data_IF_596812956630
#
_entry.id   IF_596812956630
#
_cell.length_a   1.000
_cell.length_b   1.000
_cell.length_c   1.000
_cell.angle_alpha   90.00
_cell.angle_beta   90.00
_cell.angle_gamma   90.00
#
_symmetry.space_group_name_H-M   'P 1'
#
loop_
_entity.id
_entity.type
_entity.pdbx_description
1 polymer ?
#
# COMPACT_ATOMS: atom_id res chain seq x y z
N UNK A 1 -12.43 7.69 8.57
CA UNK A 1 -11.81 6.32 8.10
C UNK A 1 -10.29 6.04 8.29
N UNK A 2 -10.18 4.36 8.51
CA UNK A 2 -9.20 3.62 8.88
C UNK A 2 -8.51 3.49 7.02
N UNK A 3 -7.70 3.88 6.48
CA UNK A 3 -7.05 3.41 5.42
C UNK A 3 -5.84 2.44 5.50
N UNK A 4 -5.59 1.48 4.68
CA UNK A 4 -4.51 0.87 4.52
C UNK A 4 -4.34 1.20 2.67
N UNK A 5 -2.92 2.37 2.77
CA UNK A 5 -2.28 2.39 1.58
C UNK A 5 -1.21 1.19 1.60
N UNK A 6 -1.50 0.00 0.35
CA UNK A 6 -0.40 -0.87 0.08
C UNK A 6 0.51 -0.21 -0.95
N UNK A 7 2.00 -0.16 -0.46
CA UNK A 7 2.85 0.15 -1.57
C UNK A 7 3.51 2.16 -0.99
N UNK A 8 4.67 1.85 -0.69
CA UNK A 8 5.39 2.99 -0.53
C UNK A 8 6.30 3.39 -1.72
N UNK A 9 5.43 3.58 -2.62
CA UNK A 9 5.98 4.14 -4.15
C UNK A 9 5.41 6.09 -4.02
N UNK A 10 6.26 6.45 -5.18
CA UNK A 10 5.81 8.21 -4.86
C UNK A 10 4.48 8.38 -4.68
N UNK A 11 3.20 7.75 -5.56
CA UNK A 11 2.12 8.18 -5.70
C UNK A 11 1.55 7.90 -4.12
N UNK A 12 1.92 6.50 -4.33
CA UNK A 12 1.57 5.58 -2.77
C UNK A 12 1.82 6.42 -1.33
N UNK A 13 3.13 6.90 -1.20
CA UNK A 13 2.95 7.94 -0.49
C UNK A 13 2.32 9.24 -0.32
N UNK A 14 2.25 9.88 -1.46
CA UNK A 14 1.73 11.09 -1.36
C UNK A 14 0.10 10.79 -1.09
N UNK A 15 -0.52 9.75 -1.58
CA UNK A 15 -2.30 9.63 -0.90
C UNK A 15 -1.75 9.34 0.25
N UNK A 16 -1.00 8.78 1.05
CA UNK A 16 -0.55 8.71 2.49
C UNK A 16 -0.71 10.09 3.04
N UNK A 17 0.46 10.81 2.58
CA UNK A 17 0.13 12.33 3.57
C UNK A 17 -1.53 12.64 2.89
N UNK A 18 -1.87 12.97 1.46
CA UNK A 18 -2.94 13.54 1.42
C UNK A 18 -4.11 13.71 1.89
N UNK A 19 -4.33 11.90 2.67
CA UNK A 19 -5.49 11.33 3.09
C UNK A 19 -5.56 11.66 4.42
N UNK A 20 -3.90 11.57 5.19
CA UNK A 20 -3.72 11.74 6.43
C UNK A 20 -4.22 12.96 7.16
N UNK A 21 -4.88 13.99 6.82
CA UNK A 21 -5.63 15.30 7.09
C UNK A 21 -6.97 14.89 7.36
N UNK A 22 -7.51 14.05 7.14
CA UNK A 22 -8.97 13.50 7.26
C UNK A 22 -9.04 12.45 7.77
N UNK A 23 -7.81 11.23 7.79
CA UNK A 23 -8.39 9.92 7.85
C UNK A 23 -7.30 9.17 8.65
N UNK A 24 -7.37 8.13 9.64
CA UNK A 24 -6.34 7.60 9.59
C UNK A 24 -5.43 5.95 8.84
N UNK A 25 -4.41 6.83 8.84
CA UNK A 25 -3.89 5.88 7.54
C UNK A 25 -2.58 4.72 7.86
N UNK A 26 -2.43 3.82 7.52
CA UNK A 26 -1.45 3.17 7.50
C UNK A 26 -0.81 3.12 5.98
N UNK A 27 0.74 3.49 6.06
CA UNK A 27 1.54 3.24 4.87
C UNK A 27 2.11 2.16 5.12
N UNK A 28 1.71 0.52 4.17
CA UNK A 28 2.42 -0.34 4.09
C UNK A 28 3.18 -0.82 3.40
N UNK A 29 4.36 -1.10 3.57
CA UNK A 29 5.49 -2.29 2.89
C UNK A 29 5.49 -3.54 3.07
N UNK A 30 6.44 -3.91 1.92
CA UNK A 30 6.32 -5.45 1.80
C UNK A 30 7.68 -5.72 2.54
N UNK A 31 8.58 -4.97 2.57
CA UNK A 31 9.91 -4.69 3.46
C UNK A 31 9.61 -4.61 4.77
N UNK A 32 10.10 -4.82 5.50
CA UNK A 32 9.93 -4.76 6.87
C UNK A 32 10.65 -3.85 7.46
N UNK A 33 12.38 -3.66 6.53
CA UNK A 33 13.00 -2.97 6.86
C UNK A 33 12.64 -1.62 6.82
N UNK A 34 12.87 -1.89 5.64
CA UNK A 34 12.27 -0.49 4.57
C UNK A 34 11.62 0.06 5.23
N UNK A 35 10.06 -0.36 5.50
CA UNK A 35 9.09 0.23 6.46
C UNK A 35 9.44 0.59 7.93
N UNK A 36 10.67 0.10 8.49
CA UNK A 36 10.97 0.47 9.65
C UNK A 36 12.01 1.80 9.69
N UNK A 37 12.83 1.88 8.54
CA UNK A 37 13.69 2.85 8.14
C UNK A 37 12.79 4.07 7.91
N UNK A 38 11.76 3.63 7.05
CA UNK A 38 10.70 5.24 7.04
C UNK A 38 10.28 5.27 7.82
N UNK A 39 9.81 4.64 9.04
CA UNK A 39 8.98 5.15 9.87
C UNK A 39 10.08 5.93 10.52
N UNK A 40 11.36 5.69 11.27
CA UNK A 40 12.09 6.51 11.53
C UNK A 40 12.43 7.64 10.88
N UNK A 41 12.86 7.60 9.64
CA UNK A 41 13.22 8.97 8.93
C UNK A 41 12.13 9.63 9.10
N UNK A 42 10.89 9.22 8.68
CA UNK A 42 9.77 10.20 8.24
C UNK A 42 9.98 10.46 6.66
N UNK A 43 10.65 10.22 5.86
CA UNK A 43 11.16 10.62 4.48
C UNK A 43 11.18 9.40 3.67
N UNK A 44 10.95 9.57 2.55
CA UNK A 44 10.35 8.51 1.65
C UNK A 44 11.69 8.64 0.29
N UNK A 45 12.91 9.72 0.58
CA UNK A 45 13.67 10.34 -0.45
C UNK A 45 14.06 9.51 -1.76
N UNK A 46 14.07 8.46 -1.39
CA UNK A 46 14.10 7.51 -2.90
C UNK A 46 12.74 7.26 -3.91
N UNK A 47 11.46 7.73 -3.18
CA UNK A 47 10.53 7.63 -4.12
C UNK A 47 9.82 9.01 -4.18
N UNK A 48 9.40 9.99 -2.97
CA UNK A 48 8.97 11.17 -3.01
C UNK A 48 9.92 12.30 -2.17
N UNK A 49 11.01 12.85 -2.51
CA UNK A 49 11.66 13.37 -1.80
C UNK A 49 11.70 14.45 -1.79
N UNK A 50 12.15 15.35 -0.27
CA UNK A 50 11.42 16.80 -0.08
C UNK A 50 10.42 16.87 1.25
N UNK A 51 9.11 15.46 1.10
CA UNK A 51 8.32 15.44 1.65
C UNK A 51 7.98 14.43 3.03
N UNK A 52 8.28 14.75 3.77
CA UNK A 52 8.25 14.39 5.57
C UNK A 52 6.36 13.49 5.50
N UNK A 53 6.40 12.75 6.14
CA UNK A 53 5.34 11.49 6.06
C UNK A 53 4.88 12.70 7.58
N UNK A 54 3.34 13.07 7.89
CA UNK A 54 2.76 13.45 8.94
C UNK A 54 3.07 12.63 9.81
N UNK A 55 3.05 13.10 11.34
CA UNK A 55 3.49 11.92 12.25
C UNK A 55 2.35 10.98 12.56
N UNK A 56 1.02 11.06 11.91
CA UNK A 56 -0.54 10.65 12.23
C UNK A 56 -0.21 9.18 11.50
N UNK A 57 0.55 9.30 10.29
CA UNK A 57 0.63 8.29 9.39
C UNK A 57 1.28 6.81 10.00
N UNK A 58 1.17 5.47 9.96
CA UNK A 58 1.20 4.85 10.74
C UNK A 58 1.88 3.83 9.39
N UNK A 59 3.59 3.43 9.46
CA UNK A 59 4.08 2.81 8.59
C UNK A 59 4.21 1.47 9.48
N UNK A 60 3.94 0.65 8.62
CA UNK A 60 3.94 -0.44 9.06
C UNK A 60 4.33 -1.74 8.21
N UNK A 61 5.17 -2.88 8.20
CA UNK A 61 5.99 -3.65 7.62
C UNK A 61 5.27 -5.35 7.78
N UNK A 62 4.48 -5.28 8.68
CA UNK A 62 3.95 -6.28 8.98
C UNK A 62 3.11 -7.07 8.07
N UNK A 63 3.07 -8.48 8.16
CA UNK A 63 2.30 -9.63 7.45
C UNK A 63 1.18 -8.76 6.78
N UNK A 64 0.91 -8.78 5.46
CA UNK A 64 -0.44 -8.31 4.90
C UNK A 64 -1.41 -9.28 5.29
N UNK A 65 -2.48 -8.91 6.01
CA UNK A 65 -3.82 -9.62 6.05
C UNK A 65 -4.43 -9.48 7.65
N UNK A 66 -3.78 -9.74 9.01
CA UNK A 66 -4.36 -9.68 9.77
C UNK A 66 -4.73 -8.81 10.35
N UNK A 67 -4.07 -7.75 10.20
CA UNK A 67 -4.51 -6.32 10.50
C UNK A 67 -5.32 -5.58 9.51
N UNK A 68 -5.74 -6.10 8.96
CA UNK A 68 -6.68 -5.29 7.41
C UNK A 68 -7.69 -5.73 7.94
N UNK A 69 -8.71 -6.01 9.08
CA UNK A 69 -9.98 -6.58 9.61
C UNK A 69 -10.27 -5.27 10.52
N UNK A 70 -9.30 -4.18 11.11
CA UNK A 70 -9.19 -3.11 11.53
C UNK A 70 -9.75 -2.01 10.71
N UNK A 71 -9.74 -2.28 9.14
CA UNK A 71 -9.43 -1.36 8.28
C UNK A 71 -11.21 -0.81 7.48
N UNK A 72 -11.47 0.61 7.23
CA UNK A 72 -12.40 0.60 6.36
C UNK A 72 -12.08 0.46 4.71
N UNK A 73 -10.95 0.77 4.53
CA UNK A 73 -10.73 0.81 2.85
C UNK A 73 -9.19 0.21 2.51
N UNK A 74 -9.09 0.09 1.51
CA UNK A 74 -8.00 -0.75 1.24
C UNK A 74 -7.58 -0.16 -0.24
N UNK A 75 -6.36 1.08 -0.20
CA UNK A 75 -5.55 1.44 -1.79
C UNK A 75 -4.58 0.81 -1.99
N UNK A 76 -4.82 0.05 -3.28
CA UNK A 76 -3.58 -0.54 -3.79
C UNK A 76 -2.57 0.33 -4.71
N UNK A 77 -1.81 0.61 -4.34
CA UNK A 77 -0.80 1.70 -4.83
C UNK A 77 0.74 1.15 -5.43
N UNK A 78 0.69 -0.58 -5.17
CA UNK A 78 1.81 -0.69 -6.07
C UNK A 78 2.24 -0.85 -7.41
N UNK A 79 3.66 -1.52 -7.85
CA UNK A 79 3.23 -2.36 -9.52
C UNK A 79 2.03 -2.85 -9.76
N UNK A 80 1.77 -3.22 -10.86
CA UNK A 80 0.74 -4.08 -11.18
C UNK A 80 1.25 -5.62 -11.21
N UNK A 81 2.48 -5.73 -11.45
CA UNK A 81 3.00 -7.41 -11.65
C UNK A 81 2.70 -7.70 -10.04
N UNK A 82 2.58 -6.98 -8.73
CA UNK A 82 1.77 -7.08 -7.64
C UNK A 82 0.60 -7.39 -6.70
N UNK A 83 -0.14 -6.74 -8.07
CA UNK A 83 -1.34 -6.54 -7.91
C UNK A 83 -2.24 -7.81 -7.82
N UNK A 84 -2.22 -9.01 -8.75
CA UNK A 84 -2.29 -10.26 -8.37
C UNK A 84 -2.28 -10.58 -7.10
N UNK A 85 -0.95 -10.52 -6.47
CA UNK A 85 -1.07 -11.55 -5.59
C UNK A 85 -1.60 -10.78 -4.18
N UNK A 86 -1.75 -9.10 -4.26
CA UNK A 86 -2.60 -8.67 -3.13
C UNK A 86 -4.06 -8.36 -3.01
N UNK A 87 -4.72 -9.08 -4.40
CA UNK A 87 -6.17 -8.88 -4.62
C UNK A 87 -6.76 -10.67 -4.00
N UNK A 88 -5.40 -11.53 -4.38
CA UNK A 88 -5.84 -12.81 -3.69
C UNK A 88 -5.43 -12.56 -2.07
N UNK A 89 -4.42 -12.08 -1.83
CA UNK A 89 -4.65 -11.68 -0.47
C UNK A 89 -6.24 -11.11 0.43
N UNK A 90 -6.58 -10.14 -0.61
CA UNK A 90 -7.40 -9.29 0.26
C UNK A 90 -9.20 -10.22 -0.45
N UNK A 91 -9.05 -10.81 -1.03
CA UNK A 91 -9.91 -11.65 -1.36
C UNK A 91 -11.61 -11.71 -0.84
N UNK A 92 -11.29 -12.03 0.39
CA UNK A 92 -11.99 -12.35 1.58
C UNK A 92 -12.71 -11.26 1.96
N UNK A 93 -11.47 -10.69 2.11
CA UNK A 93 -11.68 -9.03 2.87
C UNK A 93 -12.73 -7.81 2.12
N UNK A 94 -12.39 -7.99 0.71
CA UNK A 94 -13.05 -7.42 -0.03
C UNK A 94 -14.66 -7.61 -0.68
N UNK A 95 -15.08 -8.49 0.23
CA UNK A 95 -16.42 -9.09 -0.20
C UNK A 95 -17.19 -8.22 0.92
N UNK A 96 -17.05 -7.38 1.77
CA UNK A 96 -17.68 -6.17 2.16
C UNK A 96 -17.33 -5.02 2.56
N UNK A 97 -15.95 -4.67 1.49
CA UNK A 97 -15.06 -3.54 1.80
C UNK A 97 -14.82 -3.18 0.89
N UNK A 98 -14.38 -1.67 0.42
CA UNK A 98 -14.42 -1.31 -0.61
C UNK A 98 -12.63 -1.58 -0.63
N UNK A 99 -11.99 -1.66 -2.06
CA UNK A 99 -10.80 -1.68 -2.41
C UNK A 99 -10.74 -0.77 -3.72
N UNK A 100 -10.01 0.07 -3.53
CA UNK A 100 -9.20 0.93 -4.52
C UNK A 100 -7.92 0.46 -5.31
N UNK A 101 -7.67 0.88 -6.49
CA UNK A 101 -6.14 0.61 -7.00
C UNK A 101 -5.87 2.00 -7.57
N UNK A 102 -4.78 2.13 -7.50
CA UNK A 102 -3.57 2.82 -8.41
C UNK A 102 -2.67 2.58 -9.26
N UNK A 103 -2.74 1.63 -9.15
CA UNK A 103 -1.97 0.93 -10.39
C UNK A 103 -2.47 1.21 -11.90
N UNK A 104 -1.16 0.96 -12.71
CA UNK A 104 -0.98 1.62 -14.08
C UNK A 104 -0.37 0.36 -14.98
N UNK A 105 -1.06 -0.01 -15.73
CA UNK A 105 -0.10 -0.79 -17.09
C UNK A 105 -1.17 -2.26 -17.02
N UNK A 106 0.01 -3.18 -17.65
CA UNK A 106 -0.89 -4.73 -18.21
C UNK A 106 0.19 -5.57 -17.05
N UNK A 107 -1.05 -6.47 -16.81
CA UNK A 107 -0.26 -7.60 -16.09
C UNK A 107 0.63 -8.49 -17.47
N UNK A 108 1.88 -8.67 -17.15
CA UNK A 108 2.42 -9.65 -18.73
C UNK A 108 1.78 -10.95 -18.31
N UNK A 109 0.92 -11.34 -19.04
CA UNK A 109 0.51 -13.02 -19.50
C UNK A 109 1.97 -13.81 -19.37
N UNK A 110 2.06 -14.10 -18.83
CA UNK A 110 2.94 -15.59 -18.76
C UNK A 110 2.39 -16.14 -19.72
N UNK A 111 2.85 -16.34 -21.02
CA UNK A 111 2.59 -17.33 -22.18
C UNK A 111 3.19 -18.47 -21.66
N UNK A 112 2.19 -19.40 -20.80
CA UNK A 112 2.47 -20.77 -21.06
C UNK A 112 2.66 -21.43 -22.59
N UNK A 113 4.09 -21.52 -22.09
CA UNK A 113 4.65 -22.34 -23.16
C UNK A 113 4.25 -23.66 -23.78
N UNK A 114 3.10 -23.81 -24.67
CA UNK A 114 2.74 -25.01 -24.47
C UNK A 114 1.48 -24.74 -26.21
N UNK A 115 1.32 -24.91 -27.11
CA UNK A 115 0.85 -25.94 -27.88
C UNK A 115 1.66 -25.85 -29.37
#
# INVERSE_FOLDING_TARGET
>A
MKIAVLGAGAFGTAMAIAASDRHDVTLWLRDAQQAAALSQSRLNDRYLPGHALPAQVRVSGALLGPWLSTQDLVVVATPMAALREILHTLQDWCAERPVAWLCKGFEHSTQEAGY
#
